data_IF_811190975074
#
_entry.id   IF_811190975074
#
_cell.length_a   1.000
_cell.length_b   1.000
_cell.length_c   1.000
_cell.angle_alpha   90.00
_cell.angle_beta   90.00
_cell.angle_gamma   90.00
#
_symmetry.space_group_name_H-M   'P 1'
#
loop_
_entity.id
_entity.type
_entity.pdbx_description
1 polymer ?
#
# COMPACT_ATOMS: atom_id res chain seq x y z
N UNK A 1 9.71 27.66 2.76
CA UNK A 1 10.53 27.02 4.43
C UNK A 1 11.78 26.13 3.50
N UNK A 2 12.83 26.17 4.44
CA UNK A 2 14.02 25.42 4.38
C UNK A 2 14.12 24.25 4.67
N UNK A 3 14.32 23.16 3.77
CA UNK A 3 14.31 22.05 4.47
C UNK A 3 15.40 21.57 5.24
N UNK A 4 14.91 21.33 6.22
CA UNK A 4 15.92 20.72 6.87
C UNK A 4 16.12 19.37 7.13
N UNK A 5 17.51 19.06 7.30
CA UNK A 5 18.08 17.59 7.52
C UNK A 5 17.23 16.58 8.27
N UNK A 6 16.44 16.45 9.56
CA UNK A 6 15.97 15.87 9.87
C UNK A 6 14.40 15.02 9.17
N UNK A 7 14.28 15.99 7.78
CA UNK A 7 12.29 16.60 7.00
C UNK A 7 13.54 15.35 6.25
N UNK A 8 14.81 15.54 5.47
CA UNK A 8 15.16 14.56 4.60
C UNK A 8 15.81 12.90 4.83
N UNK A 9 15.72 12.88 5.91
CA UNK A 9 15.85 11.99 7.35
C UNK A 9 14.41 10.79 7.19
N UNK A 10 13.56 11.59 7.75
CA UNK A 10 12.55 11.29 8.24
C UNK A 10 11.88 11.16 6.91
N UNK A 11 11.68 11.81 5.76
CA UNK A 11 11.52 11.45 4.21
C UNK A 11 12.31 10.27 3.80
N UNK A 12 13.44 9.55 3.91
CA UNK A 12 13.71 8.83 3.44
C UNK A 12 13.83 7.02 4.26
N UNK A 13 14.02 7.92 5.46
CA UNK A 13 13.09 6.60 6.43
C UNK A 13 11.44 6.08 6.04
N UNK A 14 10.74 6.85 5.68
CA UNK A 14 9.18 7.08 5.51
C UNK A 14 9.47 6.05 4.06
N UNK A 15 10.10 6.38 3.18
CA UNK A 15 10.15 5.92 1.69
C UNK A 15 10.43 4.62 1.60
N UNK A 16 11.54 4.50 2.76
CA UNK A 16 12.39 3.10 2.79
C UNK A 16 11.36 1.76 3.22
N UNK A 17 11.05 2.60 4.35
CA UNK A 17 9.91 1.55 5.31
C UNK A 17 8.26 1.61 5.07
N UNK A 18 7.66 2.63 4.43
CA UNK A 18 6.73 2.19 3.71
C UNK A 18 6.82 1.82 2.30
N UNK A 19 7.75 2.41 1.50
CA UNK A 19 7.41 1.34 0.30
C UNK A 19 8.03 -0.25 0.61
N UNK A 20 9.32 -0.52 1.16
CA UNK A 20 9.14 -1.92 1.73
C UNK A 20 7.97 -2.76 2.54
N UNK A 21 6.86 -2.24 2.82
CA UNK A 21 6.07 -3.00 3.42
C UNK A 21 4.97 -2.90 2.19
N UNK A 22 4.44 -1.87 1.60
CA UNK A 22 3.33 -1.30 0.81
C UNK A 22 3.77 -2.15 -0.45
N UNK A 23 5.10 -1.82 -1.04
CA UNK A 23 5.36 -2.44 -2.79
C UNK A 23 4.91 -4.04 -3.04
N UNK A 24 5.26 -4.74 -2.10
CA UNK A 24 4.86 -6.27 -1.98
C UNK A 24 3.18 -6.33 -1.54
N UNK A 25 2.92 -5.55 -1.38
CA UNK A 25 1.38 -5.66 -0.57
C UNK A 25 0.56 -5.58 -2.13
N UNK A 26 0.76 -4.27 -2.97
CA UNK A 26 0.54 -3.52 -3.84
C UNK A 26 0.61 -4.37 -5.24
N UNK A 27 2.00 -4.68 -5.19
CA UNK A 27 2.69 -5.22 -7.01
C UNK A 27 2.84 -6.64 -6.62
N UNK A 28 2.47 -7.06 -5.48
CA UNK A 28 2.64 -8.88 -5.04
C UNK A 28 2.51 -9.55 -6.20
N UNK A 29 1.38 -9.75 -6.59
CA UNK A 29 0.65 -10.33 -7.82
C UNK A 29 1.48 -10.31 -9.46
N UNK A 30 1.98 -9.04 -9.25
CA UNK A 30 2.70 -8.43 -10.56
C UNK A 30 4.08 -9.36 -10.76
N UNK A 31 4.51 -8.93 -9.69
CA UNK A 31 6.16 -10.31 -9.47
C UNK A 31 5.89 -11.39 -8.84
N UNK A 32 4.73 -11.90 -8.64
CA UNK A 32 4.54 -13.55 -8.37
C UNK A 32 4.20 -14.16 -9.69
N UNK A 33 3.09 -13.18 -10.36
CA UNK A 33 3.10 -13.64 -11.80
C UNK A 33 3.84 -13.32 -13.13
N UNK A 34 4.74 -12.63 -12.93
CA UNK A 34 5.86 -11.72 -14.00
C UNK A 34 7.15 -12.98 -12.96
N UNK A 35 7.71 -13.69 -12.32
CA UNK A 35 8.31 -14.25 -11.55
C UNK A 35 9.30 -15.00 -12.36
N UNK A 36 8.87 -15.38 -13.60
CA UNK A 36 10.06 -15.66 -15.07
C UNK A 36 10.69 -14.67 -15.69
N UNK A 37 10.42 -13.47 -15.58
CA UNK A 37 11.06 -12.14 -16.16
C UNK A 37 12.35 -11.51 -15.29
N UNK A 38 13.04 -10.82 -16.26
CA UNK A 38 14.17 -10.29 -15.43
C UNK A 38 13.41 -9.17 -14.43
N UNK A 39 13.84 -9.24 -13.10
CA UNK A 39 13.51 -8.02 -12.43
C UNK A 39 13.32 -6.72 -12.87
N UNK A 40 14.81 -6.36 -13.54
CA UNK A 40 15.20 -4.99 -14.53
C UNK A 40 13.90 -4.74 -15.41
N UNK A 41 13.11 -5.63 -15.96
CA UNK A 41 12.38 -5.58 -16.68
C UNK A 41 10.90 -4.80 -16.01
N UNK A 42 10.26 -5.33 -14.81
CA UNK A 42 9.68 -5.20 -14.25
C UNK A 42 9.90 -3.82 -13.46
N UNK A 43 11.08 -3.58 -13.28
CA UNK A 43 11.53 -2.17 -11.87
C UNK A 43 11.25 -1.23 -13.62
N UNK A 44 11.76 -1.54 -14.69
CA UNK A 44 11.68 0.04 -15.78
C UNK A 44 10.35 0.34 -15.79
N UNK A 45 9.49 -0.68 -15.66
CA UNK A 45 8.11 -0.59 -16.10
C UNK A 45 7.48 0.20 -14.58
N UNK A 46 7.62 -0.32 -13.54
CA UNK A 46 6.80 0.24 -12.47
C UNK A 46 7.28 1.58 -11.94
N UNK A 47 8.50 1.88 -12.21
CA UNK A 47 9.51 3.10 -12.05
C UNK A 47 9.05 4.40 -13.22
N UNK A 48 8.62 3.74 -14.29
CA UNK A 48 8.26 4.64 -15.49
C UNK A 48 7.01 5.45 -14.99
N UNK A 49 6.00 4.19 -14.47
CA UNK A 49 4.63 5.04 -14.08
C UNK A 49 4.59 5.91 -12.48
N UNK A 50 5.37 5.27 -11.63
CA UNK A 50 6.02 6.34 -10.54
C UNK A 50 6.61 7.01 -10.86
N UNK A 51 7.49 8.06 -11.83
CA UNK A 51 8.00 8.76 -12.55
C UNK A 51 6.86 10.07 -13.02
N UNK A 52 6.10 9.72 -13.77
CA UNK A 52 4.93 10.21 -14.34
C UNK A 52 3.61 10.09 -13.24
N UNK A 53 3.51 9.62 -12.19
CA UNK A 53 2.48 9.92 -11.34
C UNK A 53 3.22 11.14 -10.87
N UNK A 54 4.39 10.54 -10.02
CA UNK A 54 4.99 11.88 -9.54
C UNK A 54 4.88 13.56 -9.98
N UNK A 55 5.75 13.38 -11.18
CA UNK A 55 5.84 14.60 -11.70
C UNK A 55 4.39 15.55 -12.17
N UNK A 56 3.67 14.48 -12.77
CA UNK A 56 1.92 14.96 -12.68
C UNK A 56 1.54 15.56 -11.58
N UNK A 57 1.34 14.86 -10.56
CA UNK A 57 1.04 15.09 -9.11
C UNK A 57 1.70 16.72 -8.95
N UNK A 58 3.03 16.60 -8.83
CA UNK A 58 3.70 18.08 -8.55
C UNK A 58 3.08 19.06 -9.35
N UNK A 59 3.12 18.68 -10.92
CA UNK A 59 2.96 20.03 -12.17
C UNK A 59 1.18 20.26 -11.82
N UNK A 60 0.46 19.42 -11.63
CA UNK A 60 -1.02 19.54 -11.58
C UNK A 60 -1.74 20.28 -10.36
N UNK A 61 -0.76 19.70 -9.54
CA UNK A 61 -1.17 20.57 -8.29
C UNK A 61 -0.74 22.28 -8.23
N UNK A 62 -0.35 22.98 -9.30
CA UNK A 62 -0.07 24.08 -9.51
C UNK A 62 0.68 24.75 -8.34
N UNK A 63 0.96 24.34 -7.39
CA UNK A 63 1.98 24.37 -6.21
C UNK A 63 3.12 23.60 -5.82
N UNK A 64 3.13 22.74 -6.78
CA UNK A 64 4.43 21.98 -6.42
C UNK A 64 3.65 20.62 -5.42
N UNK A 65 3.06 19.95 -5.62
CA UNK A 65 2.55 19.25 -3.81
C UNK A 65 2.60 17.27 -5.17
N UNK A 66 3.62 16.78 -4.56
CA UNK A 66 3.07 15.22 -5.40
C UNK A 66 1.91 14.46 -4.62
N UNK A 67 1.22 15.14 -2.91
CA UNK A 67 0.53 13.99 -2.45
C UNK A 67 -1.21 14.26 -3.17
N UNK A 68 -1.18 14.83 -4.37
CA UNK A 68 -2.79 15.05 -4.42
C UNK A 68 -4.21 15.22 -3.93
N UNK A 69 -3.48 16.57 -2.88
CA UNK A 69 -4.56 17.11 -2.10
C UNK A 69 -4.63 16.01 -0.94
N UNK A 70 -4.42 14.91 -0.51
CA UNK A 70 -4.33 13.98 0.55
C UNK A 70 -3.90 14.45 1.69
N UNK A 71 -2.65 15.50 1.67
CA UNK A 71 -2.66 16.06 2.80
C UNK A 71 -3.13 17.64 3.28
N UNK A 72 -4.17 18.17 2.54
CA UNK A 72 -4.88 19.10 2.99
C UNK A 72 -5.58 18.72 4.25
N UNK A 73 -6.17 17.69 4.74
CA UNK A 73 -5.99 17.37 6.39
C UNK A 73 -5.00 17.16 7.14
N UNK A 74 -4.07 17.06 6.66
CA UNK A 74 -2.91 16.75 7.66
C UNK A 74 -2.12 18.18 7.56
N UNK A 75 -2.24 18.76 9.09
CA UNK A 75 -1.25 19.86 8.94
C UNK A 75 -0.26 20.02 9.00
N UNK A 76 0.85 20.19 8.43
CA UNK A 76 2.81 20.39 8.35
C UNK A 76 2.88 21.00 9.98
N UNK A 77 3.98 20.06 11.06
CA UNK A 77 4.33 20.66 12.19
C UNK A 77 4.58 21.95 12.44
N UNK A 78 3.96 23.09 12.93
CA UNK A 78 4.45 24.35 13.16
C UNK A 78 5.79 24.32 13.48
N UNK A 79 6.60 23.64 14.09
CA UNK A 79 7.38 23.65 15.17
C UNK A 79 8.71 22.49 14.27
N UNK A 80 8.19 22.34 13.09
CA UNK A 80 9.38 21.69 11.99
C UNK A 80 8.71 19.94 12.60
N UNK A 81 9.85 18.89 11.69
CA UNK A 81 9.85 17.88 11.96
C UNK A 81 11.16 17.03 13.09
N UNK A 82 10.20 17.10 13.79
CA UNK A 82 11.25 16.64 15.15
C UNK A 82 11.23 15.39 15.72
N UNK A 83 12.19 14.53 16.48
CA UNK A 83 12.48 13.08 16.52
C UNK A 83 11.37 12.24 16.18
N UNK A 84 10.44 12.79 16.90
CA UNK A 84 9.11 12.45 17.32
C UNK A 84 8.55 11.57 15.67
N UNK A 85 8.83 12.21 15.20
CA UNK A 85 8.36 11.80 13.79
C UNK A 85 8.91 10.79 13.09
N UNK A 86 9.68 10.45 13.47
CA UNK A 86 10.81 9.81 12.56
C UNK A 86 10.88 8.38 13.56
N UNK A 87 10.06 8.36 14.45
CA UNK A 87 9.94 6.86 15.27
C UNK A 87 9.04 5.68 14.64
N UNK A 88 7.83 6.47 13.89
CA UNK A 88 6.90 5.24 13.28
C UNK A 88 7.70 4.53 11.76
N UNK A 89 8.52 5.46 10.76
CA UNK A 89 9.23 4.89 9.83
C UNK A 89 10.15 4.28 10.65
N UNK A 90 10.53 3.70 11.44
CA UNK A 90 11.34 2.85 12.31
C UNK A 90 10.76 1.58 13.03
N UNK A 91 10.00 2.42 13.52
CA UNK A 91 8.86 0.56 13.63
C UNK A 91 8.70 0.16 12.56
N UNK A 92 8.07 0.72 11.57
CA UNK A 92 7.87 0.29 10.18
C UNK A 92 9.00 -0.50 9.38
N UNK A 93 9.91 -0.50 9.92
CA UNK A 93 11.30 -1.26 9.09
C UNK A 93 11.63 -3.14 9.89
N UNK A 94 11.28 -2.61 11.60
CA UNK A 94 11.31 -3.86 12.25
C UNK A 94 10.17 -4.50 11.76
N UNK A 95 8.85 -4.11 12.05
CA UNK A 95 7.57 -4.79 11.29
C UNK A 95 7.62 -5.34 10.61
N UNK A 96 7.99 -5.19 8.76
CA UNK A 96 8.31 -5.29 7.91
C UNK A 96 9.46 -5.94 7.52
N UNK A 97 10.53 -5.99 8.35
CA UNK A 97 11.70 -7.24 8.54
C UNK A 97 11.09 -8.71 9.11
N UNK A 98 9.87 -8.55 10.15
CA UNK A 98 9.19 -9.40 10.61
C UNK A 98 8.33 -10.37 9.25
N UNK A 99 7.36 -9.72 8.23
CA UNK A 99 6.67 -9.30 7.66
C UNK A 99 5.39 -9.65 8.33
N UNK A 100 5.15 -8.42 8.88
CA UNK A 100 3.86 -8.12 9.73
C UNK A 100 3.45 -7.14 8.78
N UNK A 101 2.44 -7.31 7.87
CA UNK A 101 1.51 -6.17 7.34
C UNK A 101 0.70 -5.07 8.14
N UNK A 102 1.28 -3.45 7.91
CA UNK A 102 0.47 -2.76 9.29
C UNK A 102 0.33 -1.99 8.37
N UNK A 103 -0.82 -0.97 8.56
CA UNK A 103 -1.01 0.03 7.66
C UNK A 103 -0.53 1.13 8.23
N UNK A 104 0.53 1.75 7.25
CA UNK A 104 1.87 2.60 7.14
C UNK A 104 0.83 4.02 7.44
N UNK A 105 -0.38 4.75 6.63
CA UNK A 105 -1.06 5.45 6.68
C UNK A 105 -1.58 5.60 8.56
N UNK A 106 -1.82 4.68 9.34
CA UNK A 106 -2.12 5.05 10.78
C UNK A 106 -1.08 5.22 11.28
N UNK A 107 -0.37 4.56 10.68
CA UNK A 107 1.55 4.68 11.99
C UNK A 107 2.02 5.98 11.84
N UNK A 108 1.98 6.13 10.50
CA UNK A 108 2.27 7.44 10.32
C UNK A 108 1.93 9.04 10.41
N UNK A 109 0.71 8.95 9.56
CA UNK A 109 0.06 10.23 9.81
C UNK A 109 -1.04 10.55 10.78
N UNK A 110 -1.03 9.46 12.17
CA UNK A 110 -1.45 9.45 12.94
C UNK A 110 -0.46 10.80 13.94
N UNK A 111 0.59 10.42 14.23
CA UNK A 111 1.67 11.51 14.91
C UNK A 111 1.25 12.92 14.09
N UNK A 112 1.23 12.92 13.06
CA UNK A 112 1.13 14.29 12.25
C UNK A 112 -1.00 14.81 12.64
N UNK A 113 -1.28 14.30 12.75
CA UNK A 113 -2.76 14.47 13.53
C UNK A 113 -3.35 13.34 13.75
N UNK A 114 -3.36 13.35 14.91
CA UNK A 114 -3.81 12.86 16.12
C UNK A 114 -5.79 12.77 15.84
N UNK A 115 -6.31 13.95 15.75
CA UNK A 115 -7.41 14.44 15.62
C UNK A 115 -8.08 13.45 14.31
N UNK A 116 -7.46 13.39 13.18
CA UNK A 116 -7.88 12.73 12.09
C UNK A 116 -8.08 11.15 12.01
N UNK A 117 -7.49 10.46 13.30
CA UNK A 117 -7.17 9.20 13.46
C UNK A 117 -8.85 8.58 12.99
N UNK A 118 -9.87 8.81 13.81
CA UNK A 118 -10.92 8.17 13.71
C UNK A 118 -11.84 8.71 12.33
N UNK A 119 -11.62 9.81 11.49
CA UNK A 119 -11.94 9.60 10.41
C UNK A 119 -10.98 8.92 9.63
N UNK A 120 -10.03 8.44 9.73
CA UNK A 120 -9.11 7.57 9.06
C UNK A 120 -9.47 6.19 8.88
N UNK A 121 -9.82 6.09 9.96
CA UNK A 121 -10.20 4.51 10.86
C UNK A 121 -11.68 4.17 10.12
N UNK A 122 -12.57 5.04 10.04
CA UNK A 122 -13.77 4.94 9.62
C UNK A 122 -13.85 4.24 8.28
N UNK A 123 -13.28 5.72 7.33
CA UNK A 123 -12.88 5.30 5.98
C UNK A 123 -12.31 4.06 5.58
N UNK A 124 -11.28 3.65 6.34
CA UNK A 124 -10.39 2.61 5.96
C UNK A 124 -11.37 1.34 6.45
N UNK A 125 -12.21 1.06 7.50
CA UNK A 125 -12.94 -0.02 7.79
C UNK A 125 -14.27 -0.06 6.85
N UNK A 126 -14.72 1.19 6.05
CA UNK A 126 -15.68 0.94 5.28
C UNK A 126 -14.60 0.45 3.74
N UNK A 127 -13.50 0.54 3.47
CA UNK A 127 -12.84 -0.01 2.35
C UNK A 127 -12.92 -1.14 2.52
N UNK A 128 -11.99 -1.58 3.41
CA UNK A 128 -12.00 -3.46 3.77
C UNK A 128 -13.73 -3.65 3.76
N UNK A 129 -14.67 -3.43 4.44
CA UNK A 129 -15.87 -3.78 3.83
C UNK A 129 -16.56 -4.03 2.44
N UNK A 130 -16.38 -3.05 1.41
CA UNK A 130 -16.68 -2.67 0.44
C UNK A 130 -15.74 -3.53 -0.48
N UNK A 131 -14.20 -3.64 -0.01
CA UNK A 131 -13.27 -4.78 -0.70
C UNK A 131 -13.80 -6.06 -0.89
N UNK A 132 -14.41 -6.81 0.37
CA UNK A 132 -15.21 -7.95 0.89
C UNK A 132 -16.33 -8.39 0.26
N UNK A 133 -17.07 -7.52 0.05
CA UNK A 133 -18.35 -7.58 -0.66
C UNK A 133 -18.20 -7.68 -2.34
N UNK A 134 -18.11 -6.64 -2.54
CA UNK A 134 -17.16 -6.64 -3.87
C UNK A 134 -16.24 -8.07 -4.61
N UNK A 135 -15.17 -8.49 -3.76
CA UNK A 135 -14.54 -9.47 -3.91
C UNK A 135 -15.51 -10.71 -4.38
N UNK A 136 -16.33 -11.00 -3.17
CA UNK A 136 -17.72 -12.11 -3.34
C UNK A 136 -18.41 -12.18 -4.41
N UNK A 137 -18.98 -11.14 -4.73
CA UNK A 137 -19.99 -10.86 -6.17
C UNK A 137 -19.25 -10.69 -7.17
N UNK A 138 -17.67 -10.36 -7.38
CA UNK A 138 -17.20 -10.45 -8.62
C UNK A 138 -16.45 -11.93 -8.62
N UNK A 139 -16.13 -12.48 -7.71
CA UNK A 139 -15.72 -14.01 -7.82
C UNK A 139 -16.69 -14.86 -7.58
N UNK A 140 -17.91 -14.68 -7.29
CA UNK A 140 -19.02 -15.47 -7.20
C UNK A 140 -20.01 -15.23 -8.12
N UNK A 141 -19.90 -14.56 -8.96
CA UNK A 141 -20.34 -14.44 -10.41
C UNK A 141 -19.72 -14.34 -11.65
N UNK A 142 -18.23 -13.88 -11.69
CA UNK A 142 -16.80 -13.70 -12.62
C UNK A 142 -16.63 -15.15 -12.65
N UNK A 143 -15.79 -15.38 -11.54
CA UNK A 143 -14.98 -16.81 -11.38
C UNK A 143 -15.66 -18.11 -11.87
N UNK A 144 -16.71 -18.01 -11.66
CA UNK A 144 -17.32 -19.64 -11.97
C UNK A 144 -17.21 -19.57 -12.88
N UNK A 145 -17.30 -19.05 -14.26
CA UNK A 145 -17.71 -19.20 -15.38
C UNK A 145 -15.56 -19.21 -15.65
N UNK A 146 -15.28 -18.29 -15.64
CA UNK A 146 -13.74 -17.81 -15.64
C UNK A 146 -12.73 -18.87 -15.09
N UNK A 147 -12.68 -19.22 -13.61
CA UNK A 147 -12.59 -20.45 -13.04
C UNK A 147 -12.52 -21.70 -13.69
N UNK A 148 -14.12 -22.07 -14.19
CA UNK A 148 -14.01 -23.49 -14.78
C UNK A 148 -13.05 -23.32 -16.50
N UNK A 149 -13.13 -21.97 -16.75
CA UNK A 149 -12.14 -21.81 -18.08
C UNK A 149 -10.82 -21.82 -18.17
N UNK A 150 -9.86 -21.25 -16.63
CA UNK A 150 -8.60 -21.36 -16.16
C UNK A 150 -8.23 -23.06 -15.80
N UNK A 151 -9.14 -23.60 -15.06
CA UNK A 151 -8.57 -24.97 -15.08
C UNK A 151 -8.33 -25.43 -16.22
N UNK A 152 -9.47 -25.48 -17.28
CA UNK A 152 -9.32 -26.31 -18.80
C UNK A 152 -8.22 -25.57 -19.35
N UNK A 153 -7.64 -24.48 -19.25
CA UNK A 153 -6.45 -23.99 -20.11
C UNK A 153 -4.96 -24.00 -19.25
N UNK A 154 -4.86 -24.42 -18.22
CA UNK A 154 -3.97 -24.23 -17.31
C UNK A 154 -2.44 -24.87 -17.81
N UNK A 155 -2.62 -25.58 -18.95
CA UNK A 155 -1.57 -26.09 -19.40
C UNK A 155 -1.65 -25.43 -21.06
N UNK A 156 -1.89 -24.42 -21.09
CA UNK A 156 -1.59 -23.64 -22.62
C UNK A 156 -1.12 -22.06 -21.60
N UNK A 157 0.38 -21.42 -22.66
CA UNK A 157 0.44 -20.77 -22.14
C UNK A 157 -0.29 -19.48 -22.79
N UNK A 158 -0.78 -18.42 -21.75
CA UNK A 158 -1.17 -17.68 -21.52
C UNK A 158 -1.40 -17.03 -22.72
N UNK A 159 -2.48 -16.24 -23.46
CA UNK A 159 -2.86 -15.49 -24.66
C UNK A 159 -1.80 -14.03 -24.40
N UNK A 160 -1.28 -13.47 -25.31
CA UNK A 160 -0.66 -12.18 -25.09
C UNK A 160 -1.39 -11.37 -25.19
N UNK A 161 -2.70 -11.39 -25.04
CA UNK A 161 -3.85 -10.39 -24.41
C UNK A 161 -3.64 -10.07 -22.44
N UNK A 162 -3.76 -11.44 -21.97
CA UNK A 162 -3.28 -11.62 -20.81
C UNK A 162 -2.13 -10.61 -20.30
N UNK A 163 -1.11 -11.15 -20.47
CA UNK A 163 0.44 -10.70 -20.64
C UNK A 163 -0.61 -8.73 -21.06
N UNK A 164 -0.69 -8.05 -21.87
CA UNK A 164 -0.73 -6.88 -21.75
C UNK A 164 -1.84 -6.27 -20.94
N UNK A 165 -3.09 -7.26 -20.74
CA UNK A 165 -3.95 -6.76 -19.39
C UNK A 165 -3.68 -6.71 -18.44
N UNK A 166 -3.08 -7.75 -17.73
CA UNK A 166 -1.95 -7.55 -16.44
C UNK A 166 -1.52 -6.44 -16.28
N UNK A 167 -0.44 -5.85 -17.21
CA UNK A 167 0.77 -4.75 -17.29
C UNK A 167 -0.16 -3.43 -16.94
N UNK A 168 -1.46 -3.99 -17.43
CA UNK A 168 -2.48 -2.32 -17.63
C UNK A 168 -2.86 -2.33 -16.10
N UNK A 169 -3.57 -3.46 -15.47
CA UNK A 169 -4.24 -3.66 -14.66
C UNK A 169 -3.02 -3.32 -13.69
N UNK A 170 -1.85 -3.46 -13.47
CA UNK A 170 -1.07 -3.53 -12.31
C UNK A 170 -0.46 -1.51 -12.52
N UNK A 171 -0.63 -1.23 -14.03
CA UNK A 171 -0.13 0.21 -13.88
C UNK A 171 -1.32 1.22 -13.39
N UNK A 172 -2.75 0.81 -13.62
CA UNK A 172 -3.74 0.84 -12.88
C UNK A 172 -3.40 1.19 -11.20
N UNK A 173 -3.26 0.13 -10.98
CA UNK A 173 -3.68 -0.39 -9.18
C UNK A 173 -2.21 0.71 -9.02
N UNK A 174 -1.10 0.46 -9.05
CA UNK A 174 -0.01 1.16 -8.89
C UNK A 174 0.37 2.84 -9.09
N UNK A 175 -0.48 3.36 -10.36
CA UNK A 175 -1.12 4.34 -9.94
C UNK A 175 -1.89 5.23 -8.84
N UNK A 176 -2.93 4.06 -8.52
CA UNK A 176 -4.25 4.60 -7.38
C UNK A 176 -3.14 4.22 -6.14
N UNK A 177 -2.13 3.41 -5.85
CA UNK A 177 -1.58 3.29 -4.38
C UNK A 177 -0.70 4.43 -4.45
N UNK A 178 -0.08 4.74 -5.04
CA UNK A 178 0.74 6.67 -5.49
C UNK A 178 0.54 7.37 -4.96
N UNK A 179 -1.17 7.73 -5.71
CA UNK A 179 -1.69 8.69 -5.19
C UNK A 179 -2.52 8.92 -4.15
N UNK A 180 -2.91 7.29 -3.27
CA UNK A 180 -3.39 7.68 -1.78
C UNK A 180 -2.27 7.69 -1.09
N UNK A 181 -0.71 7.11 -1.44
CA UNK A 181 -0.12 6.36 -0.01
C UNK A 181 1.19 7.62 0.03
N UNK A 182 1.15 7.92 -1.35
CA UNK A 182 2.23 9.05 -1.27
C UNK A 182 2.33 10.37 -0.38
N UNK A 183 1.41 10.64 0.31
CA UNK A 183 0.84 11.27 1.33
C UNK A 183 1.71 10.61 2.36
N UNK A 184 1.82 9.88 2.72
CA UNK A 184 2.06 8.61 4.11
C UNK A 184 3.81 9.02 4.28
N UNK A 185 4.62 9.67 2.77
CA UNK A 185 6.16 9.99 3.02
C UNK A 185 6.30 11.40 2.38
N UNK A 186 5.32 12.17 1.35
CA UNK A 186 5.50 13.55 1.45
C UNK A 186 5.13 14.38 3.07
N UNK A 187 4.19 13.65 3.71
CA UNK A 187 4.17 14.14 4.94
C UNK A 187 5.00 14.93 6.04
N UNK A 188 6.32 14.83 5.43
CA UNK A 188 7.64 14.95 5.69
C UNK A 188 8.09 16.50 5.48
N UNK A 189 7.58 16.23 4.23
CA UNK A 189 7.96 17.23 3.32
C UNK A 189 7.40 18.85 3.06
N UNK A 190 7.73 20.27 2.91
CA UNK A 190 6.38 21.26 3.08
C UNK A 190 5.51 20.98 1.95
N UNK A 191 4.56 21.42 1.96
CA UNK A 191 3.70 21.55 0.83
C UNK A 191 4.16 22.02 -0.49
N UNK A 192 4.87 22.92 -0.57
CA UNK A 192 5.32 23.59 -1.82
C UNK A 192 6.74 23.14 -1.73
N UNK A 193 6.82 21.56 -2.51
CA UNK A 193 8.13 20.86 -2.28
C UNK A 193 8.86 21.40 -4.04
N UNK A 194 10.28 21.85 -3.72
CA UNK A 194 11.07 22.46 -4.76
C UNK A 194 11.10 21.33 -5.80
N UNK A 195 11.58 21.31 -7.41
CA UNK A 195 11.78 21.08 -8.14
C UNK A 195 12.92 20.22 -8.01
N UNK A 196 13.97 20.78 -7.36
CA UNK A 196 15.09 19.56 -7.21
C UNK A 196 15.29 18.68 -5.99
N UNK A 197 14.35 19.24 -4.89
CA UNK A 197 13.97 17.72 -4.28
C UNK A 197 12.84 16.79 -4.84
N UNK A 198 12.10 17.57 -5.47
CA UNK A 198 11.03 16.41 -6.19
C UNK A 198 12.07 15.33 -7.26
N UNK A 199 12.94 15.68 -7.92
CA UNK A 199 14.00 14.66 -8.45
C UNK A 199 14.82 14.03 -7.30
N UNK A 200 15.25 14.27 -6.33
CA UNK A 200 15.86 13.85 -5.13
C UNK A 200 15.01 12.45 -4.80
N UNK A 201 13.76 12.93 -4.79
CA UNK A 201 12.57 11.79 -4.00
C UNK A 201 12.04 10.48 -4.78
N UNK A 202 12.05 10.96 -6.30
CA UNK A 202 12.22 10.31 -7.64
C UNK A 202 13.09 9.48 -7.37
N UNK A 203 14.51 9.74 -7.31
CA UNK A 203 15.58 9.28 -7.60
C UNK A 203 15.55 7.56 -6.43
N UNK A 204 15.28 8.51 -5.02
CA UNK A 204 15.24 7.54 -3.59
C UNK A 204 14.33 6.47 -4.42
N UNK A 205 12.76 6.54 -4.80
CA UNK A 205 11.98 5.94 -4.94
C UNK A 205 12.34 4.41 -6.09
N UNK A 206 13.02 5.40 -7.23
CA UNK A 206 13.54 4.25 -8.26
C UNK A 206 14.39 3.47 -7.82
N UNK A 207 15.48 4.15 -6.84
CA UNK A 207 16.15 3.03 -6.54
C UNK A 207 15.66 1.86 -5.02
N UNK A 208 14.93 2.35 -4.32
CA UNK A 208 13.77 1.75 -3.32
C UNK A 208 13.38 0.69 -4.45
N UNK A 209 12.88 0.60 -5.49
CA UNK A 209 11.89 0.06 -6.29
C UNK A 209 12.88 -1.19 -7.35
N UNK A 210 14.07 -0.65 -7.44
CA UNK A 210 15.19 -1.54 -8.04
C UNK A 210 15.93 -2.56 -6.70
N UNK A 211 15.97 -1.80 -5.42
CA UNK A 211 16.10 -2.99 -4.03
C UNK A 211 14.85 -3.97 -4.22
N UNK A 212 13.57 -3.66 -4.01
CA UNK A 212 12.87 -4.61 -3.76
C UNK A 212 12.31 -5.46 -5.04
N UNK A 213 12.35 -5.16 -6.08
CA UNK A 213 12.47 -6.15 -7.37
C UNK A 213 13.56 -7.21 -7.30
N UNK A 214 14.71 -6.29 -7.13
CA UNK A 214 15.77 -7.28 -7.03
C UNK A 214 15.49 -8.11 -6.22
N UNK A 215 15.42 -8.67 -5.09
CA UNK A 215 14.52 -9.55 -3.83
C UNK A 215 13.45 -9.81 -3.77
N UNK A 216 12.60 -10.09 -5.11
CA UNK A 216 11.36 -10.21 -5.36
C UNK A 216 10.49 -9.65 -4.12
N UNK A 217 10.32 -8.59 -3.54
CA UNK A 217 9.37 -7.96 -2.75
C UNK A 217 9.78 -8.68 -1.18
N UNK A 218 10.51 -9.58 -0.67
CA UNK A 218 11.18 -9.67 0.34
C UNK A 218 10.11 -10.09 1.50
N UNK A 219 10.15 -10.55 2.81
CA UNK A 219 9.26 -10.80 3.41
C UNK A 219 7.56 -10.63 3.37
N UNK A 220 7.41 -9.77 3.07
CA UNK A 220 6.48 -9.87 2.85
C UNK A 220 5.61 -9.78 1.57
N UNK A 221 6.18 -10.56 0.71
CA UNK A 221 5.65 -10.95 -0.76
C UNK A 221 5.53 -12.47 -0.28
N UNK A 222 6.37 -13.17 0.52
CA UNK A 222 5.58 -14.50 1.22
C UNK A 222 4.42 -14.68 1.58
N UNK A 223 3.82 -13.45 2.33
CA UNK A 223 2.12 -13.54 2.22
C UNK A 223 1.28 -13.53 1.29
N UNK A 224 2.14 -12.63 0.44
CA UNK A 224 0.94 -12.77 -0.96
C UNK A 224 1.08 -14.44 -1.72
N UNK A 225 2.68 -14.63 -2.12
CA UNK A 225 2.88 -15.97 -2.57
C UNK A 225 2.14 -17.30 -1.34
N UNK A 226 1.28 -16.95 -0.49
CA UNK A 226 0.65 -18.06 -0.34
C UNK A 226 -0.45 -18.31 -0.45
N UNK A 227 -1.27 -16.96 -1.29
CA UNK A 227 -2.54 -17.15 -1.68
C UNK A 227 -2.72 -17.95 -2.90
N UNK A 228 -4.01 -18.24 -2.62
CA UNK A 228 -4.30 -19.17 -4.01
C UNK A 228 -4.04 -18.72 -5.63
N UNK A 229 -3.66 -19.00 -6.42
CA UNK A 229 -3.37 -18.72 -7.97
C UNK A 229 -3.35 -17.73 -8.40
N UNK A 230 -1.96 -16.34 -6.98
CA UNK A 230 -1.52 -15.50 -7.40
C UNK A 230 -0.48 -15.49 -8.54
N UNK A 231 -0.05 -16.19 -8.63
CA UNK A 231 1.05 -17.01 -10.02
C UNK A 231 0.17 -17.12 -11.45
N UNK A 232 -0.93 -16.95 -11.56
CA UNK A 232 -1.69 -17.17 -12.99
C UNK A 232 -1.91 -15.48 -13.34
N UNK A 233 -1.36 -15.40 -14.31
CA UNK A 233 -1.65 -13.76 -14.60
C UNK A 233 -2.73 -12.91 -14.60
N UNK A 234 -3.90 -14.18 -14.86
CA UNK A 234 -5.07 -13.81 -15.30
C UNK A 234 -5.91 -13.34 -13.77
N UNK A 235 -5.88 -14.91 -13.29
CA UNK A 235 -6.16 -14.37 -11.63
C UNK A 235 -5.40 -12.85 -11.34
N UNK A 236 -4.29 -12.78 -11.22
CA UNK A 236 -3.42 -11.37 -11.07
C UNK A 236 -4.11 -9.91 -11.99
N UNK A 237 -4.25 -9.77 -12.69
CA UNK A 237 -4.96 -8.97 -13.62
C UNK A 237 -6.73 -8.65 -12.68
N UNK A 238 -7.35 -9.82 -12.44
CA UNK A 238 -8.29 -9.75 -11.92
C UNK A 238 -8.38 -8.90 -10.71
N UNK A 239 -7.46 -9.59 -9.95
CA UNK A 239 -7.08 -8.83 -8.56
C UNK A 239 -6.89 -7.36 -8.61
N UNK A 240 -5.86 -6.94 -9.44
CA UNK A 240 -5.07 -6.03 -9.47
C UNK A 240 -5.98 -4.83 -10.41
N UNK A 241 -7.09 -5.15 -10.84
CA UNK A 241 -8.16 -4.49 -11.54
C UNK A 241 -8.90 -3.92 -10.39
N UNK A 242 -9.68 -5.08 -9.91
CA UNK A 242 -10.73 -4.98 -8.66
C UNK A 242 -10.16 -3.68 -7.66
N UNK A 243 -8.98 -4.06 -7.45
CA UNK A 243 -7.92 -3.26 -6.02
C UNK A 243 -8.08 -1.96 -6.59
N UNK A 244 -7.53 -1.62 -7.80
CA UNK A 244 -7.34 -0.53 -8.27
C UNK A 244 -8.51 0.03 -8.42
N UNK A 245 -9.70 -0.27 -9.22
CA UNK A 245 -11.34 0.24 -8.68
C UNK A 245 -11.80 1.08 -7.47
N UNK A 246 -11.27 -0.13 -6.70
CA UNK A 246 -11.64 -0.16 -5.65
C UNK A 246 -10.87 1.80 -4.71
N UNK A 247 -10.12 1.37 -4.59
CA UNK A 247 -8.90 2.83 -4.11
C UNK A 247 -9.37 3.90 -5.56
N UNK A 248 -9.54 3.88 -6.72
CA UNK A 248 -10.29 4.97 -7.06
C UNK A 248 -11.36 5.54 -6.68
N UNK A 249 -12.56 4.35 -6.46
CA UNK A 249 -13.73 5.02 -5.67
C UNK A 249 -13.67 5.80 -4.64
N UNK A 250 -12.74 5.27 -3.60
CA UNK A 250 -12.60 6.14 -2.81
C UNK A 250 -11.58 7.43 -2.48
N UNK A 251 -11.08 7.32 -3.43
CA UNK A 251 -9.80 8.50 -3.68
C UNK A 251 -10.84 9.65 -4.06
N UNK A 252 -11.99 9.98 -5.23
CA UNK A 252 -12.79 10.88 -5.50
C UNK A 252 -13.70 11.01 -4.45
N UNK A 253 -13.99 9.79 -3.77
CA UNK A 253 -14.93 10.00 -2.95
C UNK A 253 -14.65 10.87 -1.62
N UNK A 254 -13.47 11.38 -1.49
CA UNK A 254 -12.86 11.45 -0.44
C UNK A 254 -11.43 12.04 -0.27
N UNK A 255 -10.57 13.15 -0.13
CA UNK A 255 -9.61 13.50 0.39
C UNK A 255 -8.84 13.14 1.55
N UNK A 256 -9.64 12.46 2.42
CA UNK A 256 -8.72 11.61 3.70
C UNK A 256 -8.18 10.68 3.21
N UNK A 257 -7.12 10.26 3.89
CA UNK A 257 -6.25 8.99 3.66
C UNK A 257 -6.89 8.16 4.15
N UNK A 258 -6.75 6.64 3.64
CA UNK A 258 -7.09 5.65 3.57
C UNK A 258 -5.89 4.77 3.77
N UNK A 259 -6.21 4.01 4.74
CA UNK A 259 -5.48 2.47 4.21
C UNK A 259 -5.73 1.44 3.58
N UNK A 260 -4.30 1.89 2.77
CA UNK A 260 -4.83 0.85 1.13
C UNK A 260 -4.65 -0.58 1.87
N UNK A 261 -3.66 -1.07 3.32
CA UNK A 261 -3.69 -2.48 3.57
C UNK A 261 -4.99 -3.13 4.23
N UNK A 262 -5.96 -2.09 4.43
CA UNK A 262 -6.83 -2.66 5.05
C UNK A 262 -8.06 -3.27 3.65
N UNK A 263 -8.00 -2.50 2.65
CA UNK A 263 -8.72 -2.54 1.73
C UNK A 263 -7.85 -4.15 0.70
N UNK A 264 -7.02 -3.66 0.88
CA UNK A 264 -6.08 -5.34 0.09
C UNK A 264 -6.54 -6.35 0.99
N UNK A 265 -6.28 -6.27 2.01
CA UNK A 265 -6.94 -7.48 3.18
C UNK A 265 -8.22 -7.98 3.49
N UNK A 266 -9.10 -7.31 3.18
CA UNK A 266 -10.47 -7.00 3.01
C UNK A 266 -10.66 -8.03 1.52
N UNK A 267 -9.84 -7.29 0.27
CA UNK A 267 -10.41 -7.92 -1.34
C UNK A 267 -9.68 -9.42 -1.19
N UNK A 268 -8.83 -10.02 -0.20
CA UNK A 268 -8.33 -10.84 -0.35
C UNK A 268 -8.97 -12.14 0.79
N UNK A 269 -9.83 -11.47 1.28
CA UNK A 269 -10.65 -12.32 2.32
C UNK A 269 -11.80 -12.62 2.14
N UNK A 270 -12.68 -11.92 1.00
CA UNK A 270 -13.77 -11.96 0.32
C UNK A 270 -13.93 -12.93 -0.31
N UNK A 271 -12.36 -12.81 -1.62
CA UNK A 271 -12.06 -13.82 -2.72
C UNK A 271 -11.69 -15.13 -2.33
N UNK A 272 -10.94 -15.21 -0.98
CA UNK A 272 -10.81 -16.49 -0.38
C UNK A 272 -12.11 -17.11 0.06
N UNK A 273 -13.22 -16.55 0.47
CA UNK A 273 -14.77 -17.02 1.26
C UNK A 273 -15.07 -17.23 -0.16
N UNK A 274 -15.18 -16.21 -0.95
CA UNK A 274 -15.89 -17.05 -2.28
C UNK A 274 -15.33 -18.16 -2.99
N UNK A 275 -13.61 -18.40 -3.34
CA UNK A 275 -13.35 -19.45 -3.93
C UNK A 275 -13.45 -20.76 -2.63
N UNK A 276 -13.73 -20.59 -1.31
CA UNK A 276 -13.64 -21.96 -0.57
C UNK A 276 -15.48 -22.16 -0.54
N UNK A 277 -16.43 -21.29 -1.20
CA UNK A 277 -17.77 -21.83 -1.76
C UNK A 277 -18.17 -22.18 -3.08
N UNK A 278 -16.50 -22.27 -4.16
CA UNK A 278 -17.21 -22.28 -5.21
C UNK A 278 -16.54 -23.91 -5.67
N UNK A 279 -14.94 -24.35 -5.31
CA UNK A 279 -14.23 -24.87 -4.77
C UNK A 279 -14.31 -25.91 -3.75
N UNK A 280 -14.62 -27.14 -4.10
CA UNK A 280 -14.62 -28.15 -2.83
C UNK A 280 -13.39 -28.58 -2.26
N UNK A 281 -12.21 -28.46 -2.97
CA UNK A 281 -11.24 -28.83 -2.76
C UNK A 281 -10.53 -27.35 -1.29
N UNK A 282 -11.05 -26.45 -1.52
CA UNK A 282 -11.07 -25.01 -0.84
C UNK A 282 -11.63 -25.65 0.48
N UNK A 283 -11.11 -25.60 1.66
CA UNK A 283 -11.52 -25.60 3.07
C UNK A 283 -11.73 -24.86 3.57
N UNK A 284 -13.40 -24.73 4.09
CA UNK A 284 -14.17 -23.39 4.78
C UNK A 284 -13.28 -22.96 5.67
N UNK A 285 -13.13 -24.12 6.77
CA UNK A 285 -12.61 -24.07 8.25
C UNK A 285 -11.13 -23.36 8.02
N UNK A 286 -10.51 -23.74 6.91
CA UNK A 286 -9.00 -23.62 7.01
C UNK A 286 -9.38 -21.46 6.37
N UNK A 287 -9.84 -21.92 5.18
CA UNK A 287 -10.26 -19.88 5.04
C UNK A 287 -10.17 -19.23 6.43
N UNK A 288 -11.51 -19.45 6.81
CA UNK A 288 -12.36 -18.53 7.84
C UNK A 288 -11.17 -18.49 8.82
N UNK A 289 -10.03 -19.70 9.31
CA UNK A 289 -8.68 -18.98 10.50
C UNK A 289 -8.26 -18.44 9.35
N UNK A 290 -7.32 -19.01 8.32
CA UNK A 290 -6.53 -17.17 7.72
C UNK A 290 -6.93 -16.28 7.62
N UNK A 291 -7.82 -16.26 7.51
CA UNK A 291 -9.01 -14.58 7.08
C UNK A 291 -8.72 -13.87 8.23
N UNK A 292 -9.31 -14.72 9.62
CA UNK A 292 -9.02 -14.44 11.21
C UNK A 292 -8.04 -14.02 11.38
N UNK A 293 -6.96 -15.07 11.04
CA UNK A 293 -5.38 -14.18 11.81
C UNK A 293 -5.18 -13.71 11.07
N UNK A 294 -5.08 -12.61 9.48
CA UNK A 294 -4.87 -11.73 8.96
C UNK A 294 -5.79 -10.47 9.39
N UNK A 295 -6.89 -10.49 9.50
CA UNK A 295 -7.71 -9.67 10.28
C UNK A 295 -6.96 -9.01 12.09
N UNK A 296 -6.62 -10.22 12.74
CA UNK A 296 -5.69 -10.14 14.24
C UNK A 296 -4.81 -9.23 14.28
N UNK A 297 -4.04 -10.12 13.01
CA UNK A 297 -2.68 -9.04 12.61
C UNK A 297 -2.97 -7.47 12.47
N UNK A 298 -3.87 -7.38 11.69
CA UNK A 298 -3.68 -5.82 10.94
C UNK A 298 -4.76 -5.17 12.37
N UNK A 299 -5.48 -5.72 13.36
CA UNK A 299 -5.94 -5.32 14.63
C UNK A 299 -4.98 -4.75 15.72
N UNK A 300 -3.78 -5.73 15.58
CA UNK A 300 -2.69 -5.51 16.33
C UNK A 300 -2.09 -4.59 15.95
N UNK A 301 -1.99 -4.01 14.24
CA UNK A 301 -1.17 -3.24 14.18
C UNK A 301 -1.25 -1.82 14.16
N UNK A 302 -3.29 -1.69 14.10
CA UNK A 302 -3.78 -0.67 14.62
C UNK A 302 -3.68 -0.70 16.02
N UNK A 303 -3.93 -1.05 16.89
CA UNK A 303 -3.70 -1.15 18.61
C UNK A 303 -2.17 -0.76 18.25
N UNK A 304 -1.10 -1.08 18.38
CA UNK A 304 0.28 -0.11 17.80
C UNK A 304 0.20 1.23 17.56
N UNK A 305 -0.63 1.53 16.52
CA UNK A 305 -0.60 2.79 16.11
C UNK A 305 -1.39 3.74 16.94
N UNK A 306 -2.49 3.24 17.47
CA UNK A 306 -3.18 4.38 18.64
C UNK A 306 -2.05 4.06 20.03
N UNK A 307 -1.93 3.26 20.58
CA UNK A 307 -0.40 3.22 21.57
C UNK A 307 0.46 4.17 21.12
N UNK A 308 0.84 4.40 19.94
CA UNK A 308 1.88 5.23 19.47
C UNK A 308 1.74 6.62 19.26
N UNK A 309 0.28 6.79 19.39
CA UNK A 309 -0.31 8.14 19.38
C UNK A 309 -0.49 8.77 19.95
N UNK A 310 -0.62 7.75 20.62
CA UNK A 310 -1.21 8.44 22.40
C UNK A 310 0.26 8.59 23.47
N UNK A 311 0.43 7.40 23.43
CA UNK A 311 2.28 7.62 24.30
C UNK A 311 3.14 8.42 24.12
N UNK A 312 3.54 8.51 22.59
CA UNK A 312 4.97 9.26 22.09
C UNK A 312 4.64 10.38 22.58
N UNK A 313 4.01 11.56 21.74
CA UNK A 313 3.60 12.80 22.15
C UNK A 313 4.25 12.98 23.60
N UNK A 314 3.01 12.16 24.89
CA UNK A 314 3.27 12.51 26.11
C UNK A 314 4.99 12.37 26.31
N UNK A 315 5.34 10.91 26.19
CA UNK A 315 6.86 10.86 26.35
C UNK A 315 7.95 11.63 26.01
N UNK A 316 7.73 12.36 24.59
CA UNK A 316 8.20 13.41 23.72
C UNK A 316 8.29 14.82 24.49
N UNK A 317 7.27 14.98 25.41
CA UNK A 317 6.87 16.33 26.10
C UNK A 317 7.60 15.87 27.56
N UNK A 318 7.38 14.52 28.06
CA UNK A 318 8.37 14.06 28.89
C UNK A 318 9.65 14.87 28.80
N UNK A 319 10.64 14.14 27.99
CA UNK A 319 12.06 14.08 27.99
C UNK A 319 12.59 15.39 27.55
N UNK A 320 11.86 16.52 26.46
CA UNK A 320 11.92 17.36 26.31
C UNK A 320 12.33 18.54 27.29
N UNK A 321 11.31 18.36 28.52
CA UNK A 321 11.12 18.99 29.19
C UNK A 321 10.98 19.28 31.00
N UNK A 322 11.40 17.59 31.25
CA UNK A 322 11.47 17.27 32.28
C UNK A 322 12.85 16.17 32.32
N UNK A 323 13.22 15.98 31.27
CA UNK A 323 14.92 14.88 31.54
C UNK A 323 15.95 16.37 31.50
N UNK A 324 15.72 17.65 31.40
CA UNK A 324 17.13 18.23 31.37
C UNK A 324 17.11 18.96 32.83
#
# INVERSE_FOLDING_TARGET
MTIEILMVIGFCLAAYSIVGNDVPQTLGTFISSNAHRPWWVLWLFISSILVVVLIYGWYASGVGDASYGRLETIPFPEGGVTWLYIVPPILLLFLTKYGIPVSTTFLVLTIFSPASLGSMMVKSMMGYAVAFVVAIIVYRFVMRQVAKYFAKTRNQEPSHIWIGLQWVSTAFLWSQWLIQDLANIFVYVPRQVPFSFLLFAITVFVVLLAVILYQRGGAIQKIVDTKTGVTDIRAATIIDFMYALILLVFKEWSNIPMSTTWVFLGLLAGREFAMSMIFDEVNKHRTSRNVSKDAMKLMFGLAMSVILATTLPWFYNFVTHYGQ
#
